data_IF_129888468292
#
_entry.id   IF_129888468292
#
_cell.length_a   1.000
_cell.length_b   1.000
_cell.length_c   1.000
_cell.angle_alpha   90.00
_cell.angle_beta   90.00
_cell.angle_gamma   90.00
#
_symmetry.space_group_name_H-M   'P 1'
#
loop_
_entity.id
_entity.type
_entity.pdbx_description
1 polymer ?
#
# COMPACT_ATOMS: atom_id res chain seq x y z
N UNK A 1 23.29 6.67 18.50
CA UNK A 1 23.09 5.67 17.50
C UNK A 1 23.17 6.65 16.00
N UNK A 2 23.88 6.05 14.83
CA UNK A 2 24.40 6.27 14.03
C UNK A 2 23.56 6.86 13.07
N UNK A 3 23.40 8.32 12.83
CA UNK A 3 22.20 9.17 12.05
C UNK A 3 21.78 8.34 10.68
N UNK A 4 23.04 7.81 9.85
CA UNK A 4 23.04 6.75 9.25
C UNK A 4 22.10 5.80 9.14
N UNK A 5 22.05 4.87 9.76
CA UNK A 5 21.39 4.17 10.10
C UNK A 5 19.62 4.27 10.36
N UNK A 6 19.39 5.06 11.38
CA UNK A 6 18.48 5.81 11.49
C UNK A 6 17.83 6.22 10.25
N UNK A 7 18.46 7.00 9.16
CA UNK A 7 18.02 7.44 7.81
C UNK A 7 17.77 6.63 6.96
N UNK A 8 18.98 5.57 6.85
CA UNK A 8 18.60 4.28 5.99
C UNK A 8 17.25 2.97 6.17
N UNK A 9 17.34 3.54 7.87
CA UNK A 9 15.68 2.78 8.32
C UNK A 9 14.64 3.21 7.70
N UNK A 10 14.89 4.32 7.89
CA UNK A 10 13.48 5.67 7.65
C UNK A 10 12.48 5.57 5.80
N UNK A 11 13.91 5.45 5.33
CA UNK A 11 14.27 5.22 4.13
C UNK A 11 13.51 3.95 3.34
N UNK A 12 14.25 2.59 3.40
CA UNK A 12 13.63 1.54 3.71
C UNK A 12 12.34 1.18 4.42
N UNK A 13 11.83 1.74 4.85
CA UNK A 13 10.56 1.89 5.63
C UNK A 13 9.64 2.07 4.70
N UNK A 14 9.27 3.53 4.31
CA UNK A 14 8.94 4.10 3.01
C UNK A 14 8.96 3.71 1.66
N UNK A 15 10.39 2.73 1.52
CA UNK A 15 10.25 2.17 0.13
C UNK A 15 9.44 0.30 0.03
N UNK A 16 9.38 0.13 1.23
CA UNK A 16 8.63 -1.34 1.67
C UNK A 16 7.29 -0.51 1.35
N UNK A 17 6.66 0.24 2.01
CA UNK A 17 5.68 0.28 1.67
C UNK A 17 4.99 1.01 0.59
N UNK A 18 6.36 1.50 0.18
CA UNK A 18 5.26 2.01 -1.36
C UNK A 18 5.14 0.94 -2.12
N UNK A 19 6.39 -0.33 -2.20
CA UNK A 19 6.60 -1.16 -3.19
C UNK A 19 4.89 -2.42 -2.42
N UNK A 20 4.42 -2.70 -1.40
CA UNK A 20 3.42 -2.85 -0.83
C UNK A 20 2.41 -2.74 -1.55
N UNK A 21 2.12 -0.87 -1.67
CA UNK A 21 0.82 -0.42 -2.44
C UNK A 21 0.99 -0.78 -3.98
N UNK A 22 1.95 -0.96 -4.68
CA UNK A 22 2.00 -1.35 -6.02
C UNK A 22 1.59 -2.88 -6.27
N UNK A 23 1.72 -3.25 -5.39
CA UNK A 23 1.63 -5.04 -4.90
C UNK A 23 -0.17 -5.24 -5.21
N UNK A 24 -0.54 -4.43 -3.50
CA UNK A 24 -2.28 -4.07 -3.48
C UNK A 24 -2.73 -3.44 -4.95
N UNK A 25 -2.42 -2.55 -5.77
CA UNK A 25 -3.11 -2.30 -6.79
C UNK A 25 -2.89 -2.56 -7.41
N UNK A 26 -1.96 -3.76 -7.78
CA UNK A 26 -1.58 -4.81 -9.18
C UNK A 26 -2.82 -6.20 -8.86
N UNK A 27 -2.65 -6.22 -7.69
CA UNK A 27 -3.74 -7.47 -7.35
C UNK A 27 -5.44 -6.96 -7.25
N UNK A 28 -5.36 -5.86 -7.52
CA UNK A 28 -6.96 -5.40 -7.24
C UNK A 28 -7.34 -4.92 -8.89
N UNK A 29 -6.11 -4.14 -9.60
CA UNK A 29 -6.40 -3.58 -10.54
C UNK A 29 -6.18 -4.84 -12.05
N UNK A 30 -5.58 -5.91 -12.00
CA UNK A 30 -5.22 -6.97 -12.90
C UNK A 30 -6.88 -7.74 -13.31
N UNK A 31 -7.57 -8.06 -12.08
CA UNK A 31 -8.71 -8.44 -11.91
C UNK A 31 -10.06 -8.21 -11.08
N UNK A 32 -10.46 -7.07 -11.97
CA UNK A 32 -11.70 -6.65 -11.50
C UNK A 32 -12.83 -7.55 -10.99
N UNK A 33 -13.21 -8.66 -11.31
CA UNK A 33 -14.27 -9.52 -10.99
C UNK A 33 -13.22 -10.51 -9.48
N UNK A 34 -12.19 -10.08 -9.47
CA UNK A 34 -12.56 -10.90 -7.60
C UNK A 34 -12.20 -9.73 -6.39
N UNK A 35 -12.79 -10.68 -5.58
CA UNK A 35 -12.64 -9.61 -4.26
C UNK A 35 -11.51 -9.61 -3.77
N UNK A 36 -10.98 -8.48 -3.05
CA UNK A 36 -9.52 -7.79 -2.30
C UNK A 36 -9.67 -8.55 -1.37
N UNK A 37 -8.24 -9.06 -1.57
CA UNK A 37 -7.84 -10.27 -0.03
C UNK A 37 -8.15 -9.40 1.42
N UNK A 38 -8.36 -10.04 2.04
CA UNK A 38 -8.54 -9.23 3.25
C UNK A 38 -7.53 -8.92 4.09
N UNK A 39 -6.33 -9.53 3.86
CA UNK A 39 -4.88 -9.00 4.17
C UNK A 39 -4.32 -7.64 3.57
N UNK A 40 -4.94 -7.52 2.11
CA UNK A 40 -4.75 -6.14 1.43
C UNK A 40 -5.96 -4.97 1.70
N UNK A 41 -7.41 -5.46 1.79
CA UNK A 41 -8.40 -4.51 1.86
C UNK A 41 -7.91 -3.61 2.90
N UNK A 42 -7.36 -3.58 4.09
CA UNK A 42 -7.19 -1.70 4.61
C UNK A 42 -6.46 -1.13 3.66
N UNK A 43 -5.23 -2.04 3.16
CA UNK A 43 -4.49 -0.74 2.57
C UNK A 43 -5.54 -0.33 0.95
N UNK A 44 -5.94 -1.23 0.50
CA UNK A 44 -6.42 -0.65 -0.33
C UNK A 44 -7.38 0.58 -0.35
N UNK A 45 -8.57 0.05 1.05
CA UNK A 45 -9.27 1.31 1.17
C UNK A 45 -8.72 2.58 1.62
N UNK A 46 -7.66 2.78 2.61
CA UNK A 46 -6.29 3.85 2.90
C UNK A 46 -5.54 4.13 1.54
N UNK A 47 -5.62 3.68 0.51
CA UNK A 47 -4.90 4.29 -0.92
C UNK A 47 -6.13 5.12 -1.87
N UNK A 48 -7.64 4.01 -1.81
CA UNK A 48 -8.77 5.04 -2.50
C UNK A 48 -8.69 6.53 -1.52
N UNK A 49 -8.99 6.70 -0.05
CA UNK A 49 -8.79 7.81 0.27
C UNK A 49 -8.09 8.66 0.33
N UNK A 50 -7.13 8.41 -0.20
CA UNK A 50 -5.40 9.25 -0.33
C UNK A 50 -5.49 9.48 -2.11
N UNK A 51 -6.24 8.86 -2.62
CA UNK A 51 -6.16 9.10 -4.29
C UNK A 51 -7.54 9.99 -4.26
N UNK A 52 -8.82 9.54 -2.88
CA UNK A 52 -9.86 10.88 -3.59
C UNK A 52 -10.95 9.65 -4.03
N UNK A 53 -10.55 8.17 -3.96
CA UNK A 53 -11.64 7.75 -4.60
C UNK A 53 -12.78 7.16 -3.81
N UNK A 54 -14.23 7.32 -4.07
CA UNK A 54 -15.08 6.63 -3.05
C UNK A 54 -15.08 5.44 -2.17
N UNK A 55 -15.17 5.40 -1.28
CA UNK A 55 -15.52 3.74 -0.27
C UNK A 55 -16.02 3.70 -0.49
N UNK A 56 -15.71 2.29 -1.71
CA UNK A 56 -16.61 0.82 -2.07
C UNK A 56 -17.57 0.00 -0.73
N UNK A 57 -18.56 0.11 -0.39
CA UNK A 57 -19.01 -0.70 0.57
C UNK A 57 -19.30 -2.51 0.17
#
# INVERSE_FOLDING_TARGET
MSRLKDLRKVVGDKLRESITDADVMHHTFKDLTKPVKDKELARYLALRQEFGLPVQE
#
